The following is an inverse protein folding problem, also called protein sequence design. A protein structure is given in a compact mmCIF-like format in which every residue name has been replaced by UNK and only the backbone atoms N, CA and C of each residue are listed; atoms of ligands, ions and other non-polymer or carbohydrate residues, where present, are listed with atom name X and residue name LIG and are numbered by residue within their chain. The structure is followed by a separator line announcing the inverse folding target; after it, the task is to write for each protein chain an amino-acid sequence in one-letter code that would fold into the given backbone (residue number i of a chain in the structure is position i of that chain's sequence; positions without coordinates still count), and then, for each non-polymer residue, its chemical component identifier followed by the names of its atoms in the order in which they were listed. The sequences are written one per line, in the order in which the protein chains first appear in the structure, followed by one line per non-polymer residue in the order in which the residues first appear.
data_IF_643866567299
#
_entry.id   IF_643866567299
#
_cell.length_a   1.000
_cell.length_b   1.000
_cell.length_c   1.000
_cell.angle_alpha   90.00
_cell.angle_beta   90.00
_cell.angle_gamma   90.00
#
_symmetry.space_group_name_H-M   'P 1'
#
loop_
_entity.id
_entity.type
_entity.pdbx_description
1 polymer ?
#
# COMPACT_ATOMS: atom_id res chain seq x y z
N UNK A 1 -27.24 18.74 -16.95
CA UNK A 1 -26.74 18.27 -16.46
C UNK A 1 -26.44 17.92 -16.26
N UNK A 2 -26.37 18.20 -16.01
CA UNK A 2 -25.25 17.83 -16.29
C UNK A 2 -24.70 17.33 -16.06
N UNK A 3 -25.28 17.14 -16.19
CA UNK A 3 -24.35 16.51 -16.33
C UNK A 3 -23.95 15.97 -16.49
N UNK A 4 -23.66 15.79 -16.40
CA UNK A 4 -23.59 15.09 -16.52
C UNK A 4 -22.40 14.71 -16.38
N UNK A 5 -22.16 14.37 -16.47
CA UNK A 5 -21.80 14.12 -16.68
C UNK A 5 -21.16 13.81 -16.81
N UNK A 6 -21.01 13.86 -16.88
CA UNK A 6 -20.19 13.38 -16.47
C UNK A 6 -19.87 12.75 -16.46
N UNK A 7 -19.10 12.26 -16.17
CA UNK A 7 -18.47 12.06 -16.55
C UNK A 7 -18.25 10.71 -15.91
N UNK A 8 -17.73 10.12 -16.37
CA UNK A 8 -17.14 9.08 -16.11
C UNK A 8 -16.43 9.08 -15.32
N UNK A 9 -14.86 9.49 -15.61
CA UNK A 9 -13.69 9.45 -14.20
C UNK A 9 -14.39 10.11 -12.92
N UNK A 10 -15.84 10.72 -13.26
CA UNK A 10 -15.89 11.48 -11.53
C UNK A 10 -17.55 10.40 -10.99
N UNK A 11 -17.63 9.61 -11.82
CA UNK A 11 -18.38 8.28 -11.21
C UNK A 11 -18.51 8.05 -9.64
N UNK A 12 -19.13 7.59 -9.14
CA UNK A 12 -19.09 7.43 -7.92
C UNK A 12 -17.85 6.35 -7.51
N UNK A 13 -18.10 5.03 -8.33
CA UNK A 13 -17.44 4.05 -8.01
C UNK A 13 -15.87 4.27 -8.43
N UNK A 14 -15.66 5.13 -9.44
CA UNK A 14 -14.48 5.49 -9.69
C UNK A 14 -13.79 6.30 -8.53
N UNK A 15 -14.23 7.09 -7.92
CA UNK A 15 -13.78 8.21 -6.56
C UNK A 15 -13.74 7.17 -5.59
N UNK A 16 -14.59 6.52 -5.48
CA UNK A 16 -14.30 5.44 -4.14
C UNK A 16 -12.96 4.66 -4.70
N UNK A 17 -12.43 4.12 -5.56
CA UNK A 17 -11.99 3.14 -6.03
C UNK A 17 -10.20 3.82 -6.08
N UNK A 18 -10.38 5.32 -6.48
CA UNK A 18 -9.16 6.22 -5.99
C UNK A 18 -9.02 6.64 -5.00
N UNK A 19 -10.11 6.62 -4.17
CA UNK A 19 -9.83 7.16 -2.72
C UNK A 19 -9.04 5.47 -2.21
N UNK A 20 -9.48 4.70 -2.41
CA UNK A 20 -8.91 3.40 -1.45
C UNK A 20 -7.85 3.41 -1.98
N UNK A 21 -7.03 3.41 -3.27
CA UNK A 21 -5.83 3.59 -3.87
C UNK A 21 -5.29 4.36 -3.22
N UNK A 22 -5.35 5.80 -3.06
CA UNK A 22 -5.36 6.63 -2.10
C UNK A 22 -4.63 6.44 -0.90
N UNK A 23 -5.52 5.68 -0.11
CA UNK A 23 -5.54 5.10 1.63
C UNK A 23 -4.25 4.41 1.21
N UNK A 24 -4.69 3.43 0.63
CA UNK A 24 -3.44 1.89 0.14
C UNK A 24 -2.23 2.56 -0.11
N UNK A 25 -1.84 3.24 -0.75
CA UNK A 25 -0.61 3.82 -0.82
C UNK A 25 0.01 4.17 -0.23
N UNK A 26 -0.82 5.12 0.97
CA UNK A 26 -0.16 5.73 2.16
C UNK A 26 -0.22 4.98 3.21
N UNK A 27 -0.75 3.75 3.38
CA UNK A 27 -0.11 3.29 4.29
C UNK A 27 0.85 2.52 3.64
N UNK A 28 1.11 2.06 2.25
CA UNK A 28 2.27 0.84 2.30
C UNK A 28 3.24 1.71 2.45
N UNK A 29 3.69 3.34 2.17
CA UNK A 29 4.24 4.04 2.02
C UNK A 29 4.28 3.96 4.15
N UNK A 30 3.59 4.64 4.85
CA UNK A 30 3.97 4.71 6.11
C UNK A 30 4.61 3.33 6.73
N UNK A 31 4.13 2.27 6.44
CA UNK A 31 4.40 0.80 7.15
C UNK A 31 6.05 0.48 6.62
N UNK A 32 6.53 0.77 5.25
CA UNK A 32 7.92 0.94 4.64
C UNK A 32 8.39 2.16 5.86
N UNK A 33 8.17 3.52 5.93
CA UNK A 33 8.77 4.23 6.37
C UNK A 33 9.33 3.43 7.97
N UNK A 34 8.46 3.20 8.65
CA UNK A 34 8.24 2.37 9.82
C UNK A 34 8.93 1.53 10.00
N UNK A 35 8.90 0.34 9.08
CA UNK A 35 9.61 -0.92 9.34
C UNK A 35 10.86 -0.87 8.48
N UNK A 36 11.39 -0.16 8.08
CA UNK A 36 13.08 0.31 7.26
C UNK A 36 13.27 1.13 8.64
N UNK A 37 12.96 1.76 8.74
CA UNK A 37 13.50 3.15 10.43
C UNK A 37 13.74 1.88 11.62
N UNK A 38 12.96 0.93 12.00
CA UNK A 38 13.47 -0.18 12.75
C UNK A 38 13.85 -1.50 12.50
N UNK A 39 14.12 -1.48 11.17
CA UNK A 39 15.43 -2.59 10.82
C UNK A 39 14.89 -3.72 10.75
N UNK A 40 13.20 -4.05 11.19
CA UNK A 40 12.58 -5.49 10.92
C UNK A 40 10.82 -4.84 10.70
N UNK A 41 10.62 -6.24 10.67
CA UNK A 41 9.19 -6.74 10.08
C UNK A 41 8.10 -7.34 10.44
N UNK A 42 7.93 -7.90 11.65
CA UNK A 42 7.31 -8.88 12.15
C UNK A 42 6.37 -9.56 11.50
N UNK A 43 6.19 -10.94 11.59
CA UNK A 43 5.56 -12.34 10.43
C UNK A 43 4.12 -10.96 10.21
N UNK A 44 3.39 -11.34 10.84
CA UNK A 44 1.90 -11.09 11.49
C UNK A 44 2.13 -9.36 10.14
N UNK A 45 2.95 -8.71 10.49
CA UNK A 45 2.87 -7.20 9.95
C UNK A 45 2.76 -7.51 8.72
N UNK A 46 3.92 -8.61 7.77
CA UNK A 46 4.06 -8.57 6.62
C UNK A 46 2.99 -9.25 5.98
N UNK A 47 2.08 -10.35 6.39
CA UNK A 47 1.21 -11.02 6.43
C UNK A 47 0.36 -9.74 5.78
N UNK A 48 -0.08 -8.45 6.99
CA UNK A 48 -0.83 -7.66 6.74
C UNK A 48 -0.94 -6.63 5.11
N UNK A 49 0.71 -6.62 5.33
CA UNK A 49 1.08 -6.08 3.99
C UNK A 49 0.85 -6.63 2.48
N UNK A 50 1.06 -7.90 2.64
CA UNK A 50 0.49 -8.80 1.50
C UNK A 50 -0.89 -8.44 1.06
N UNK A 51 -1.95 -8.01 1.98
CA UNK A 51 -3.21 -8.02 1.78
C UNK A 51 -3.61 -6.53 1.23
N UNK A 52 -2.77 -5.36 1.90
CA UNK A 52 -2.89 -4.20 1.56
C UNK A 52 -2.15 -4.18 0.60
N UNK A 53 -1.16 -4.80 -0.05
CA UNK A 53 -0.45 -4.47 -1.70
C UNK A 53 -1.61 -5.11 -2.42
N UNK A 54 -2.12 -6.51 -2.33
CA UNK A 54 -2.76 -7.19 -3.44
C UNK A 54 -3.92 -6.17 -3.61
N UNK A 55 -4.34 -6.02 -2.47
CA UNK A 55 -5.95 -4.75 -2.78
C UNK A 55 -5.35 -3.66 -3.62
N UNK A 56 -3.95 -3.52 -3.24
CA UNK A 56 -3.11 -2.07 -3.89
C UNK A 56 -3.44 -1.85 -5.36
N UNK A 57 -2.98 -3.16 -5.74
CA UNK A 57 -2.46 -3.67 -7.11
C UNK A 57 -3.62 -4.25 -8.00
N UNK A 58 -4.49 -5.09 -7.14
CA UNK A 58 -5.83 -4.67 -7.88
C UNK A 58 -6.82 -3.79 -8.48
N UNK A 59 -6.86 -2.33 -7.92
CA UNK A 59 -6.92 -1.08 -7.81
C UNK A 59 -6.21 -0.65 -9.27
N UNK A 60 -5.15 -1.30 -9.67
CA UNK A 60 -4.25 -0.53 -10.82
C UNK A 60 -2.90 0.14 -10.29
N UNK A 61 -2.87 -0.05 -8.83
CA UNK A 61 -1.26 0.55 -8.61
C UNK A 61 -0.11 0.23 -9.33
N UNK A 62 1.24 0.87 -9.03
CA UNK A 62 2.35 1.20 -10.19
C UNK A 62 3.30 0.35 -9.24
N UNK A 63 4.90 0.60 -10.13
CA UNK A 63 5.49 -0.24 -9.54
C UNK A 63 6.93 0.52 -8.11
N UNK A 64 5.93 1.76 -8.01
CA UNK A 64 6.87 2.23 -6.98
C UNK A 64 6.97 1.94 -5.48
N UNK A 65 5.37 1.39 -5.41
CA UNK A 65 4.72 0.91 -4.26
C UNK A 65 4.97 -0.99 -3.88
N UNK A 66 5.35 -1.35 -5.24
CA UNK A 66 5.95 -2.72 -5.23
C UNK A 66 7.16 -2.78 -4.95
N UNK A 67 8.01 -1.52 -4.92
CA UNK A 67 9.53 -1.43 -4.68
C UNK A 67 9.60 -1.70 -3.13
N UNK A 68 8.59 -0.86 -2.40
CA UNK A 68 8.21 -0.55 -0.82
C UNK A 68 7.89 -1.66 -0.43
N UNK A 69 6.93 -2.12 -0.75
CA UNK A 69 6.34 -3.51 -0.67
C UNK A 69 7.64 -4.43 -0.45
N UNK A 70 8.20 -4.92 -1.75
CA UNK A 70 9.40 -5.55 -2.00
C UNK A 70 10.50 -5.49 -0.73
N UNK A 71 10.52 -4.10 -0.40
CA UNK A 71 11.43 -3.81 0.73
C UNK A 71 11.10 -4.38 2.58
N UNK A 72 9.73 -4.21 2.81
CA UNK A 72 9.40 -4.45 3.69
C UNK A 72 9.42 -6.21 3.80
N UNK A 73 8.89 -6.72 2.59
CA UNK A 73 9.23 -8.38 2.84
C UNK A 73 10.28 -8.70 3.20
N UNK A 74 11.50 -7.98 2.53
CA UNK A 74 13.10 -8.47 2.43
C UNK A 74 13.46 -8.55 4.35
N UNK A 75 12.54 -7.51 5.11
CA UNK A 75 13.18 -7.19 6.67
C UNK A 75 13.23 -8.22 7.19
N UNK A 76 13.83 -8.82 7.94
CA UNK A 76 14.08 -9.72 9.54
C UNK A 76 12.57 -9.74 9.96
N UNK A 77 12.20 -10.39 10.35
CA UNK A 77 11.23 -10.82 11.10
C UNK A 77 11.43 -10.53 12.36
N UNK A 78 12.23 -10.04 13.08
CA UNK A 78 12.62 -10.12 14.23
C UNK A 78 13.88 -9.17 14.21
N UNK A 79 13.71 -8.35 15.93
CA UNK A 79 14.97 -7.27 15.65
C UNK A 79 16.65 -8.04 15.67
N UNK A 80 17.64 -7.26 15.05
CA UNK A 80 18.10 -7.96 14.88
C UNK A 80 19.31 -7.35 16.18
N UNK A 81 19.99 -8.16 16.65
CA UNK A 81 20.71 -8.01 18.04
C UNK A 81 21.90 -7.41 17.71
N UNK A 82 22.60 -6.54 18.60
CA UNK A 82 23.82 -6.39 17.96
C UNK A 82 24.68 -6.75 19.23
N UNK A 83 25.82 -7.57 18.88
CA UNK A 83 26.53 -8.18 20.00
C UNK A 83 27.99 -7.66 19.26
#
# INVERSE_FOLDING_TARGET
QRQMCIRDSHSPVQAIENGLQSILRAEIIRQHDKHTERGYCPLYAKEAMVKVYDAYHALGGNGMMTRFYNEIIALPEEPQKED
#
